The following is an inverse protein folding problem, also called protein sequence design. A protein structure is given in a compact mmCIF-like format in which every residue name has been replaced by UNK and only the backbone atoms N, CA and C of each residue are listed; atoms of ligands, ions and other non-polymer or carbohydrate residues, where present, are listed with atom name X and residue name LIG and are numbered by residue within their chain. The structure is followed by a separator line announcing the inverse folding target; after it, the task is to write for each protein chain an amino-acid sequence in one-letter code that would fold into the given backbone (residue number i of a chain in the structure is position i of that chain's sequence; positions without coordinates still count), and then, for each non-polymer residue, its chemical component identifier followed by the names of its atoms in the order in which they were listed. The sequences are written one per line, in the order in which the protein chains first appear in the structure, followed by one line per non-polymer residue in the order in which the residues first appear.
data_IF_793186381837
#
_entry.id   IF_793186381837
#
_cell.length_a   1.000
_cell.length_b   1.000
_cell.length_c   1.000
_cell.angle_alpha   90.00
_cell.angle_beta   90.00
_cell.angle_gamma   90.00
#
_symmetry.space_group_name_H-M   'P 1'
#
loop_
_entity.id
_entity.type
_entity.pdbx_description
1 polymer ?
#
# COMPACT_ATOMS: atom_id res chain seq x y z
N UNK A 1 -21.56 27.98 -3.74
CA UNK A 1 -21.02 26.64 -3.74
C UNK A 1 -22.10 25.56 -4.39
N UNK A 2 -22.99 26.29 -5.28
CA UNK A 2 -23.57 25.20 -6.43
C UNK A 2 -23.02 24.94 -7.40
N UNK A 3 -22.28 25.53 -8.10
CA UNK A 3 -21.06 25.54 -8.94
C UNK A 3 -19.96 24.49 -8.58
N UNK A 4 -19.47 24.45 -7.50
CA UNK A 4 -18.59 23.53 -7.32
C UNK A 4 -18.99 21.87 -6.66
N UNK A 5 -19.91 21.96 -6.41
CA UNK A 5 -20.56 20.75 -6.28
C UNK A 5 -21.13 19.90 -7.53
N UNK A 6 -21.43 20.95 -8.65
CA UNK A 6 -21.98 20.99 -10.09
C UNK A 6 -20.66 20.26 -11.06
N UNK A 7 -19.68 20.97 -10.74
CA UNK A 7 -18.41 20.78 -11.16
C UNK A 7 -17.88 19.21 -10.67
N UNK A 8 -17.66 19.18 -9.65
CA UNK A 8 -17.26 17.62 -8.96
C UNK A 8 -17.99 16.77 -8.93
N UNK A 9 -19.68 16.30 -9.50
CA UNK A 9 -20.20 15.97 -9.91
C UNK A 9 -20.15 14.88 -11.41
N UNK A 10 -19.62 16.48 -12.10
CA UNK A 10 -19.49 16.42 -13.40
C UNK A 10 -17.96 15.44 -13.41
N UNK A 11 -17.17 15.95 -12.91
CA UNK A 11 -16.06 15.31 -12.87
C UNK A 11 -15.90 13.78 -12.13
N UNK A 12 -16.83 13.68 -11.11
CA UNK A 12 -16.91 12.29 -10.71
C UNK A 12 -17.46 11.12 -11.63
N UNK A 13 -18.32 12.08 -12.60
CA UNK A 13 -18.81 10.70 -14.23
C UNK A 13 -17.50 10.44 -15.02
N UNK A 14 -16.76 11.57 -14.78
CA UNK A 14 -15.85 11.61 -16.22
C UNK A 14 -14.11 10.33 -15.36
N UNK A 15 -14.17 10.79 -14.20
CA UNK A 15 -12.73 10.41 -13.44
C UNK A 15 -13.03 8.47 -13.01
N UNK A 16 -11.86 7.76 -13.33
CA UNK A 16 -11.84 6.33 -13.16
C UNK A 16 -11.13 6.55 -11.85
N UNK A 17 -11.05 6.35 -10.69
CA UNK A 17 -10.66 6.53 -9.41
C UNK A 17 -10.05 4.85 -9.25
N UNK A 18 -8.83 4.69 -9.56
CA UNK A 18 -8.23 2.99 -9.11
C UNK A 18 -8.31 2.48 -8.39
N UNK A 19 -9.14 1.16 -7.98
CA UNK A 19 -9.14 0.37 -7.01
C UNK A 19 -7.43 0.39 -6.06
N UNK A 20 -7.75 0.18 -4.85
CA UNK A 20 -6.52 -0.19 -4.26
C UNK A 20 -5.84 -1.70 -4.70
N UNK A 21 -7.02 -2.42 -5.05
CA UNK A 21 -6.42 -3.58 -5.67
C UNK A 21 -5.38 -3.26 -7.28
N UNK A 22 -6.04 -2.36 -8.05
CA UNK A 22 -5.16 -2.07 -9.26
C UNK A 22 -4.10 -1.05 -8.78
N UNK A 23 -3.88 -0.69 -8.18
CA UNK A 23 -2.69 0.23 -7.03
C UNK A 23 -1.81 -0.89 -6.84
N UNK A 24 -2.30 -1.55 -6.12
CA UNK A 24 -1.35 -2.80 -5.24
C UNK A 24 -2.13 -3.94 -5.12
N UNK A 25 -1.75 -4.63 -6.42
CA UNK A 25 -1.96 -5.90 -6.91
C UNK A 25 -1.77 -6.95 -5.99
N UNK A 26 -2.48 -8.29 -5.90
CA UNK A 26 -2.03 -9.40 -5.15
C UNK A 26 -0.88 -9.94 -5.67
N UNK A 27 0.14 -10.65 -4.82
CA UNK A 27 0.85 -11.76 -4.65
C UNK A 27 0.74 -12.71 -5.95
N UNK A 28 1.49 -12.82 -6.95
CA UNK A 28 1.45 -13.41 -8.29
C UNK A 28 1.80 -15.23 -7.83
N UNK A 29 1.92 -16.01 -6.18
CA UNK A 29 2.29 -16.88 -6.03
C UNK A 29 1.95 -17.45 -4.92
N UNK A 30 1.55 -18.44 -4.67
CA UNK A 30 0.72 -18.86 -3.26
C UNK A 30 2.04 -19.01 -2.47
N UNK A 31 1.92 -18.58 -1.09
CA UNK A 31 3.10 -18.51 -0.15
C UNK A 31 3.75 -17.31 0.19
N UNK A 32 4.72 -17.38 1.13
CA UNK A 32 5.42 -16.41 1.49
C UNK A 32 6.78 -16.46 1.22
N UNK A 33 7.79 -15.18 1.08
CA UNK A 33 8.71 -14.84 0.80
C UNK A 33 9.15 -14.64 2.38
N UNK A 34 10.29 -15.78 2.82
CA UNK A 34 10.80 -15.89 3.98
C UNK A 34 12.12 -14.97 4.28
N UNK A 35 12.66 -14.15 4.61
CA UNK A 35 14.13 -13.42 4.67
C UNK A 35 14.81 -13.89 6.35
N UNK A 36 15.69 -15.07 5.36
CA UNK A 36 16.31 -15.61 7.10
C UNK A 36 17.58 -14.78 7.11
N UNK A 37 18.24 -13.73 6.68
CA UNK A 37 18.90 -13.40 6.63
C UNK A 37 19.05 -11.78 7.31
N UNK A 38 19.35 -11.24 8.21
CA UNK A 38 19.59 -9.43 8.13
C UNK A 38 19.73 -9.03 6.42
N UNK A 39 19.21 -8.06 6.25
CA UNK A 39 19.10 -7.62 4.91
C UNK A 39 18.21 -6.29 5.28
N UNK A 40 18.98 -5.38 4.20
CA UNK A 40 18.25 -4.23 3.66
C UNK A 40 17.84 -4.00 2.31
N UNK A 41 16.56 -3.95 1.99
CA UNK A 41 16.10 -3.40 0.61
C UNK A 41 15.61 -2.34 0.42
N UNK A 42 16.22 -1.35 -0.59
CA UNK A 42 16.20 -0.06 -0.74
C UNK A 42 15.08 -0.01 -1.98
N UNK A 43 13.95 0.62 -1.85
CA UNK A 43 13.37 1.22 -3.35
C UNK A 43 12.98 2.64 -3.49
N UNK A 44 13.92 3.14 -4.56
CA UNK A 44 14.01 4.30 -5.28
C UNK A 44 12.80 4.59 -5.82
N UNK A 45 12.06 6.08 -5.11
CA UNK A 45 10.60 5.87 -5.75
C UNK A 45 10.23 6.99 -6.11
N UNK A 46 11.81 7.94 -6.73
CA UNK A 46 11.93 9.15 -7.58
C UNK A 46 11.93 10.20 -6.42
N UNK A 47 10.36 10.67 -6.26
CA UNK A 47 10.31 11.43 -4.52
C UNK A 47 10.34 10.49 -3.69
N UNK A 48 10.94 11.10 -2.68
CA UNK A 48 11.14 9.98 -1.70
C UNK A 48 11.40 8.43 -1.76
N UNK A 49 12.56 8.25 -1.35
CA UNK A 49 12.69 6.63 -1.51
C UNK A 49 11.96 5.73 0.45
N UNK A 50 11.62 4.75 -0.06
CA UNK A 50 11.49 3.99 1.06
C UNK A 50 12.74 2.73 1.05
N UNK A 51 12.39 1.69 2.03
CA UNK A 51 13.06 0.81 3.04
C UNK A 51 12.45 0.13 3.57
N UNK A 52 13.34 -1.39 3.50
CA UNK A 52 12.30 -2.85 3.88
C UNK A 52 13.99 -2.82 4.75
N UNK A 53 14.21 -3.07 6.20
CA UNK A 53 14.86 -3.68 7.26
C UNK A 53 14.39 -5.43 7.45
N UNK A 54 14.82 -6.66 7.52
CA UNK A 54 14.28 -7.25 7.61
C UNK A 54 15.41 -8.19 8.61
N UNK A 55 15.23 -8.57 9.90
CA UNK A 55 15.75 -8.84 10.77
C UNK A 55 15.74 -9.98 11.73
N UNK A 56 15.67 -11.20 11.78
CA UNK A 56 15.43 -12.17 12.24
C UNK A 56 13.59 -12.40 12.54
N UNK A 57 13.26 -12.25 11.30
CA UNK A 57 11.43 -12.52 11.33
C UNK A 57 10.78 -11.41 11.33
N UNK A 58 11.80 -9.83 11.89
CA UNK A 58 11.32 -8.62 12.03
C UNK A 58 10.87 -7.79 10.74
N UNK A 59 10.33 -7.45 10.45
CA UNK A 59 10.23 -6.79 9.26
C UNK A 59 9.78 -5.01 9.44
N UNK A 60 10.14 -4.21 9.09
CA UNK A 60 10.17 -2.89 9.48
C UNK A 60 10.01 -1.91 8.21
N UNK A 61 9.34 -1.29 7.59
CA UNK A 61 9.40 -0.46 6.80
C UNK A 61 9.23 0.50 6.89
N UNK A 62 10.55 1.74 6.41
CA UNK A 62 10.92 2.53 6.51
C UNK A 62 10.08 3.49 5.25
N UNK A 63 9.27 4.79 5.66
CA UNK A 63 8.84 5.30 4.78
C UNK A 63 8.24 5.00 3.50
N UNK A 64 7.50 5.58 3.03
CA UNK A 64 6.86 4.86 1.22
C UNK A 64 6.50 5.57 0.55
N UNK A 65 7.73 6.56 0.00
CA UNK A 65 7.12 7.58 -1.55
C UNK A 65 6.23 8.19 -1.73
N UNK A 66 6.06 9.06 -2.41
CA UNK A 66 5.06 10.10 -3.22
C UNK A 66 4.21 9.07 -3.82
N UNK A 67 4.11 8.18 -4.17
CA UNK A 67 3.22 7.72 -5.24
C UNK A 67 2.17 6.85 -4.78
N UNK A 68 0.90 7.08 -5.05
CA UNK A 68 0.15 5.36 -4.14
C UNK A 68 0.20 4.19 -4.36
N UNK A 69 0.87 4.25 -5.45
CA UNK A 69 1.51 3.10 -6.35
C UNK A 69 3.10 2.57 -5.37
N UNK A 70 3.04 2.32 -4.23
CA UNK A 70 3.89 2.53 -3.44
C UNK A 70 5.05 1.09 -4.29
N UNK A 71 6.35 1.80 -4.10
CA UNK A 71 7.53 1.46 -4.67
C UNK A 71 8.14 0.13 -3.98
N UNK A 72 7.61 0.12 -2.40
CA UNK A 72 8.41 -1.09 -1.75
C UNK A 72 7.06 -2.40 -2.19
N UNK A 73 6.11 -2.12 -2.71
CA UNK A 73 5.08 -3.07 -3.10
C UNK A 73 5.42 -4.70 -3.91
N UNK A 74 6.48 -4.01 -5.09
CA UNK A 74 6.67 -5.64 -5.42
C UNK A 74 7.24 -6.87 -4.56
N UNK A 75 7.85 -6.17 -3.57
CA UNK A 75 8.80 -6.90 -2.97
C UNK A 75 7.68 -7.32 -1.46
N UNK A 76 6.87 -6.41 -0.64
CA UNK A 76 6.05 -6.49 0.50
C UNK A 76 5.00 -7.58 0.42
N UNK A 77 4.13 -7.15 -0.78
CA UNK A 77 2.75 -8.12 -1.28
C UNK A 77 3.42 -9.69 -0.91
N UNK A 78 4.86 -9.61 -1.19
CA UNK A 78 5.17 -11.51 -0.70
C UNK A 78 5.36 -11.87 0.25
N UNK A 79 5.60 -10.78 1.28
CA UNK A 79 5.90 -10.99 2.87
C UNK A 79 4.64 -11.30 3.72
N UNK A 80 4.84 -12.21 4.48
CA UNK A 80 3.78 -12.60 5.58
C UNK A 80 3.07 -11.56 6.13
N UNK A 81 3.92 -10.46 6.47
CA UNK A 81 3.65 -9.35 7.31
C UNK A 81 4.63 -8.63 7.69
N UNK A 82 4.22 -7.04 8.09
CA UNK A 82 5.01 -5.81 8.57
C UNK A 82 4.71 -5.56 9.38
N UNK A 83 5.90 -5.69 10.73
CA UNK A 83 5.72 -5.86 11.90
C UNK A 83 5.92 -4.53 12.45
N UNK A 84 6.68 -3.54 12.07
CA UNK A 84 6.63 -1.99 12.11
C UNK A 84 6.88 -1.22 11.15
N UNK A 85 6.20 0.33 11.19
CA UNK A 85 6.14 0.97 9.86
C UNK A 85 7.07 2.53 11.07
N UNK A 86 7.96 2.85 10.46
CA UNK A 86 8.97 3.72 10.76
C UNK A 86 8.48 5.33 9.65
N UNK A 87 7.95 6.04 9.83
CA UNK A 87 8.02 7.68 8.96
C UNK A 87 9.27 8.56 9.64
N UNK A 88 10.05 8.88 8.92
CA UNK A 88 11.17 9.90 8.64
C UNK A 88 10.56 11.45 9.17
N UNK A 89 9.48 11.62 8.49
CA UNK A 89 8.46 12.98 8.15
C UNK A 89 7.00 12.24 8.04
N UNK A 90 6.45 13.44 8.27
CA UNK A 90 4.78 13.54 7.78
C UNK A 90 5.26 14.67 6.38
N UNK A 91 5.04 14.07 4.77
CA UNK A 91 5.33 14.56 3.82
C UNK A 91 4.90 13.76 2.66
N UNK A 92 4.22 15.00 1.80
CA UNK A 92 4.04 14.40 0.29
C UNK A 92 5.08 13.58 -0.36
N UNK A 93 6.18 13.44 -0.31
CA UNK A 93 7.37 12.07 -0.40
C UNK A 93 7.23 10.92 0.34
N UNK A 94 6.34 11.19 1.09
CA UNK A 94 6.07 9.71 2.39
C UNK A 94 4.89 9.55 2.39
N UNK A 95 3.94 10.00 2.80
CA UNK A 95 2.42 9.48 3.10
C UNK A 95 1.62 8.78 2.08
N UNK A 96 1.67 9.27 0.89
CA UNK A 96 0.48 9.11 -0.18
C UNK A 96 1.15 7.43 -0.60
N UNK A 97 2.64 6.65 -0.21
CA UNK A 97 2.38 5.55 -0.22
C UNK A 97 2.12 4.35 1.06
N UNK A 98 2.05 5.09 2.02
CA UNK A 98 1.95 4.54 3.21
C UNK A 98 0.21 3.92 3.08
N UNK A 99 -0.38 5.82 3.08
CA UNK A 99 -1.44 5.75 2.86
C UNK A 99 -2.26 4.35 1.97
N UNK A 100 -1.41 4.61 0.63
CA UNK A 100 -2.24 3.26 -0.27
C UNK A 100 -2.22 2.02 0.33
N UNK A 101 -1.10 1.69 0.77
CA UNK A 101 -0.94 0.34 1.77
C UNK A 101 -1.68 0.11 2.90
N UNK A 102 -2.57 0.90 3.44
CA UNK A 102 -3.23 1.02 4.67
C UNK A 102 -4.80 0.65 4.10
N UNK A 103 -4.92 1.70 3.24
CA UNK A 103 -6.37 1.67 2.17
C UNK A 103 -6.23 -0.11 1.36
N UNK A 104 -5.09 -0.33 1.20
CA UNK A 104 -5.37 -1.69 0.68
C UNK A 104 -6.11 -2.74 1.66
N UNK A 105 -4.87 -2.66 2.74
CA UNK A 105 -5.26 -3.43 3.83
C UNK A 105 -6.52 -3.34 4.16
N UNK A 106 -7.51 -2.21 4.39
CA UNK A 106 -9.05 -2.18 4.84
C UNK A 106 -9.69 -2.76 3.68
N UNK A 107 -9.44 -2.73 2.11
CA UNK A 107 -10.34 -2.97 1.51
C UNK A 107 -10.23 -4.76 1.56
N UNK A 108 -9.34 -5.65 1.74
CA UNK A 108 -8.72 -6.54 1.98
C UNK A 108 -9.89 -7.30 3.22
N UNK A 109 -10.02 -6.31 4.28
CA UNK A 109 -11.15 -6.37 5.18
C UNK A 109 -12.45 -6.66 4.72
N UNK A 110 -12.56 -5.39 3.81
CA UNK A 110 -13.90 -5.11 3.62
C UNK A 110 -14.79 -6.85 2.60
N UNK A 111 -13.60 -6.97 1.48
CA UNK A 111 -13.83 -8.29 1.06
C UNK A 111 -13.94 -9.84 1.99
N UNK A 112 -13.14 -10.03 2.72
CA UNK A 112 -13.20 -10.92 3.64
C UNK A 112 -14.35 -11.07 4.22
N UNK A 113 -15.30 -10.04 5.03
CA UNK A 113 -16.45 -9.50 5.68
C UNK A 113 -17.27 -9.98 4.37
N UNK A 114 -17.36 -9.64 3.55
CA UNK A 114 -18.42 -9.89 2.71
C UNK A 114 -18.30 -10.65 1.83
N UNK A 115 -17.36 -11.98 1.93
CA UNK A 115 -17.34 -13.32 1.57
C UNK A 115 -18.04 -13.99 2.76
N UNK A 116 -17.45 -14.18 3.83
CA UNK A 116 -18.27 -14.60 4.79
C UNK A 116 -19.59 -14.64 4.90
N UNK A 117 -20.25 -13.33 4.92
CA UNK A 117 -21.77 -13.09 4.84
C UNK A 117 -22.22 -13.66 3.91
N UNK A 118 -21.62 -14.01 2.62
CA UNK A 118 -22.53 -14.80 1.86
C UNK A 118 -22.51 -16.54 1.64
N UNK A 119 -21.49 -16.68 2.96
CA UNK A 119 -21.40 -17.89 3.26
C UNK A 119 -22.44 -18.49 3.92
N UNK A 120 -23.36 -17.46 4.88
CA UNK A 120 -24.70 -18.42 5.77
C UNK A 120 -25.90 -17.83 4.86
#
# INVERSE_FOLDING_TARGET
MEGVTEFTEYISETVDVPSPFDLLEPPTSGGFLKLSKPCCYIFPGGRGDSALFAVNGFNILVDGGSERKSCFWKLVRHLDRIDSILLTHIGADNLPGINGLLQRKLAEQEEEQSQDSTNY
#
